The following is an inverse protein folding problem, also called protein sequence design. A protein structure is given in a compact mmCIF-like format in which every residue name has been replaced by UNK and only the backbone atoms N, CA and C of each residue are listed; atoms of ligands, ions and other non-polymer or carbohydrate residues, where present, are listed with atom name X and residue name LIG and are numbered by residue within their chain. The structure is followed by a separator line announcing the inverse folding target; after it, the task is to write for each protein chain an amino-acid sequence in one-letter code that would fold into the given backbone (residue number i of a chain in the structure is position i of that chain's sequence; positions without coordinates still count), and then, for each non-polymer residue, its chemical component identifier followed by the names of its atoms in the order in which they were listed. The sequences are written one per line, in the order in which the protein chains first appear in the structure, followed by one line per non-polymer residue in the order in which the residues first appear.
data_IF_114381596059
#
_entry.id   IF_114381596059
#
_cell.length_a   1.000
_cell.length_b   1.000
_cell.length_c   1.000
_cell.angle_alpha   90.00
_cell.angle_beta   90.00
_cell.angle_gamma   90.00
#
_symmetry.space_group_name_H-M   'P 1'
#
loop_
_entity.id
_entity.type
_entity.pdbx_description
1 polymer ?
#
# COMPACT_ATOMS: atom_id res chain seq x y z
N UNK A 1 -9.98 3.19 -10.25
CA UNK A 1 -10.41 2.44 -9.34
C UNK A 1 -11.59 1.51 -9.28
N UNK A 2 -11.25 0.17 -8.97
CA UNK A 2 -11.95 -1.07 -8.78
C UNK A 2 -12.61 -0.97 -8.15
N UNK A 3 -12.38 -0.51 -6.75
CA UNK A 3 -13.03 -1.01 -5.77
C UNK A 3 -14.04 0.20 -5.12
N UNK A 4 -14.26 0.87 -6.37
CA UNK A 4 -15.07 2.38 -5.79
C UNK A 4 -16.34 2.12 -5.31
N UNK A 5 -17.27 1.27 -5.89
CA UNK A 5 -18.72 0.73 -5.74
C UNK A 5 -18.95 0.14 -4.31
N UNK A 6 -17.82 -0.49 -4.01
CA UNK A 6 -17.84 -1.63 -3.08
C UNK A 6 -17.66 -1.31 -1.87
N UNK A 7 -18.59 -1.94 -0.91
CA UNK A 7 -18.17 -1.85 0.55
C UNK A 7 -17.24 -2.54 1.12
N UNK A 8 -16.76 -2.27 2.22
CA UNK A 8 -15.71 -2.95 2.95
C UNK A 8 -16.11 -4.45 3.22
N UNK A 9 -17.13 -5.19 3.01
CA UNK A 9 -17.43 -6.56 3.71
C UNK A 9 -17.47 -7.01 2.04
N UNK A 10 -17.36 -6.34 0.85
CA UNK A 10 -17.70 -7.08 -0.05
C UNK A 10 -15.93 -7.11 -0.34
N UNK A 11 -15.33 -6.32 -0.52
CA UNK A 11 -13.87 -6.33 -0.61
C UNK A 11 -13.02 -7.47 0.03
N UNK A 12 -13.60 -7.17 1.49
CA UNK A 12 -13.07 -8.03 2.73
C UNK A 12 -13.40 -9.88 2.29
N UNK A 13 -14.69 -10.10 1.38
CA UNK A 13 -15.28 -11.23 1.06
C UNK A 13 -13.74 -11.58 -0.01
N UNK A 14 -14.20 -11.17 -1.09
CA UNK A 14 -13.49 -10.95 -2.07
C UNK A 14 -11.91 -11.54 -2.24
N UNK A 15 -11.40 -11.08 -1.32
CA UNK A 15 -10.01 -10.81 -0.39
C UNK A 15 -9.53 -12.37 -0.17
N UNK A 16 -10.68 -13.34 0.80
CA UNK A 16 -10.53 -14.30 0.85
C UNK A 16 -10.70 -15.45 -0.39
N UNK A 17 -12.03 -14.62 -0.99
CA UNK A 17 -11.99 -15.91 -2.32
C UNK A 17 -10.62 -15.90 -3.12
N UNK A 18 -10.15 -15.02 -3.00
CA UNK A 18 -8.35 -15.10 -3.85
C UNK A 18 -6.97 -15.31 -3.18
N UNK A 19 -7.82 -15.58 -1.91
CA UNK A 19 -6.36 -16.30 -0.99
C UNK A 19 -5.47 -15.23 -0.09
N UNK A 20 -5.91 -13.75 -0.25
CA UNK A 20 -5.04 -12.80 0.31
C UNK A 20 -5.43 -12.28 1.45
N UNK A 21 -6.84 -12.21 2.22
CA UNK A 21 -6.82 -11.52 3.35
C UNK A 21 -6.10 -11.72 4.59
N UNK A 22 -5.35 -13.25 4.86
CA UNK A 22 -4.76 -13.55 5.85
C UNK A 22 -2.99 -13.06 6.02
N UNK A 23 -2.58 -12.75 4.33
CA UNK A 23 -1.74 -11.90 4.04
C UNK A 23 -1.57 -10.69 4.52
N UNK A 24 -2.94 -9.65 4.05
CA UNK A 24 -3.18 -8.12 3.91
C UNK A 24 -3.41 -7.96 5.18
N UNK A 25 -3.85 -8.95 6.43
CA UNK A 25 -3.92 -8.28 7.64
C UNK A 25 -2.80 -8.40 8.67
N UNK A 26 -1.80 -9.09 7.99
CA UNK A 26 -0.23 -9.06 9.31
C UNK A 26 -0.13 -7.92 9.89
N UNK A 27 0.63 -7.55 10.96
CA UNK A 27 0.74 -6.51 11.68
C UNK A 27 1.92 -6.17 10.70
N UNK A 28 1.83 -4.57 10.60
CA UNK A 28 2.75 -3.98 9.61
C UNK A 28 3.29 -2.29 10.61
N UNK A 29 4.43 -2.30 10.37
CA UNK A 29 5.03 -0.97 11.25
C UNK A 29 4.56 0.30 10.37
N UNK A 30 3.26 0.59 10.77
CA UNK A 30 2.45 1.97 10.56
C UNK A 30 3.27 2.84 9.89
N UNK A 31 3.69 3.28 8.93
CA UNK A 31 4.44 4.47 8.31
C UNK A 31 3.41 5.67 8.05
N UNK A 32 1.89 5.25 8.01
CA UNK A 32 0.53 5.85 7.92
C UNK A 32 0.55 6.51 9.68
N UNK A 33 1.24 5.75 10.01
CA UNK A 33 1.09 6.56 11.44
C UNK A 33 1.65 7.57 12.06
N UNK A 34 3.26 7.62 11.16
CA UNK A 34 4.27 8.58 11.50
C UNK A 34 3.57 9.85 10.42
N UNK A 35 3.22 9.82 9.65
CA UNK A 35 2.74 10.96 8.40
C UNK A 35 1.25 11.14 8.43
N UNK A 36 0.49 10.88 9.40
CA UNK A 36 -1.03 10.81 9.61
C UNK A 36 -1.29 12.08 10.16
N UNK A 37 -1.60 13.71 9.72
CA UNK A 37 -1.92 14.54 10.21
C UNK A 37 -3.07 14.09 10.95
N UNK A 38 -3.34 15.05 12.10
CA UNK A 38 -4.62 14.74 13.60
C UNK A 38 -5.56 15.30 12.98
N UNK A 39 -5.92 15.78 11.81
CA UNK A 39 -6.92 16.68 11.26
C UNK A 39 -6.81 16.63 9.58
N UNK A 40 -7.23 15.23 8.67
CA UNK A 40 -6.88 15.35 7.12
C UNK A 40 -8.03 16.24 6.63
N UNK A 41 -7.90 16.96 6.00
CA UNK A 41 -8.51 17.86 5.23
C UNK A 41 -9.44 16.47 3.85
N UNK A 42 -11.18 16.52 4.02
CA UNK A 42 -11.86 15.95 3.19
C UNK A 42 -12.32 16.27 2.08
N UNK A 43 -11.48 17.88 1.71
CA UNK A 43 -11.80 18.56 0.45
C UNK A 43 -10.52 19.38 0.41
N UNK A 44 -10.23 19.17 -0.61
CA UNK A 44 -8.93 20.45 -1.03
C UNK A 44 -9.07 20.64 -2.50
N UNK A 45 -8.70 22.11 -2.36
CA UNK A 45 -8.46 22.74 -4.33
C UNK A 45 -6.78 22.87 -4.29
N UNK A 46 -6.73 22.88 -5.99
CA UNK A 46 -5.56 22.86 -6.42
C UNK A 46 -4.84 24.13 -5.72
N UNK A 47 -5.25 25.39 -5.48
CA UNK A 47 -4.70 26.14 -5.15
C UNK A 47 -3.91 26.08 -3.43
N UNK A 48 -4.39 25.20 -2.77
CA UNK A 48 -4.19 24.78 -1.65
C UNK A 48 -2.67 24.19 -1.64
N UNK A 49 -2.98 22.98 -2.22
CA UNK A 49 -1.87 21.64 -3.11
C UNK A 49 -0.57 22.72 -3.65
N UNK A 50 -1.07 23.57 -4.72
CA UNK A 50 -0.10 24.50 -5.08
C UNK A 50 0.96 25.01 -4.18
N UNK A 51 0.50 25.68 -3.03
CA UNK A 51 0.64 26.06 -2.20
C UNK A 51 1.07 25.55 -0.75
N UNK A 52 0.60 24.58 -0.53
CA UNK A 52 1.95 23.43 0.41
C UNK A 52 3.07 23.00 -0.53
N UNK A 53 3.02 22.41 -1.73
CA UNK A 53 4.26 21.96 -2.54
C UNK A 53 5.13 23.02 -2.98
N UNK A 54 4.70 24.42 -2.25
CA UNK A 54 5.86 25.62 -3.09
C UNK A 54 7.33 25.68 -2.34
N UNK A 55 7.68 25.00 -1.46
CA UNK A 55 8.92 24.65 -0.33
C UNK A 55 9.37 23.02 -0.54
N UNK A 56 8.68 22.53 -1.20
CA UNK A 56 9.06 20.69 -1.39
C UNK A 56 9.57 20.65 -3.04
N UNK A 57 11.22 20.12 -3.28
CA UNK A 57 11.41 19.28 -4.35
C UNK A 57 10.34 18.73 -5.07
N UNK A 58 9.23 18.38 -5.50
CA UNK A 58 8.91 17.11 -5.52
C UNK A 58 9.15 16.76 -7.23
N UNK A 59 9.47 17.78 -8.05
CA UNK A 59 10.23 16.67 -8.71
C UNK A 59 12.05 16.22 -9.22
N UNK A 60 12.54 16.86 -8.37
CA UNK A 60 13.62 16.26 -7.48
C UNK A 60 13.46 14.58 -6.72
N UNK A 61 12.38 14.92 -5.62
CA UNK A 61 12.04 13.61 -5.17
C UNK A 61 11.25 12.37 -5.75
N UNK A 62 10.57 13.23 -6.98
CA UNK A 62 10.29 11.92 -7.70
C UNK A 62 11.14 11.11 -8.92
N UNK A 63 12.19 12.37 -8.89
CA UNK A 63 13.04 11.67 -10.43
C UNK A 63 13.80 10.56 -9.30
N UNK A 64 14.43 11.14 -8.05
CA UNK A 64 15.27 10.11 -6.91
C UNK A 64 14.23 8.99 -6.78
N UNK A 65 13.29 9.03 -6.29
CA UNK A 65 12.69 7.95 -6.43
C UNK A 65 12.33 6.81 -7.60
N UNK A 66 12.24 7.28 -8.59
CA UNK A 66 11.88 6.31 -10.31
C UNK A 66 13.36 5.77 -10.32
N UNK A 67 14.64 6.72 -10.13
CA UNK A 67 15.91 5.89 -10.24
C UNK A 67 16.39 4.74 -9.27
N UNK A 68 15.97 4.70 -7.74
CA UNK A 68 16.16 4.09 -7.12
C UNK A 68 15.19 3.06 -6.93
N UNK A 69 14.06 3.04 -8.07
CA UNK A 69 12.98 1.89 -8.07
C UNK A 69 13.84 0.23 -7.99
N UNK A 70 13.09 -0.75 -7.85
CA UNK A 70 14.03 -1.81 -7.79
C UNK A 70 12.98 -3.37 -8.29
N UNK A 71 13.01 -3.52 -9.35
CA UNK A 71 12.23 -4.70 -10.34
C UNK A 71 12.48 -6.22 -9.78
N UNK A 72 11.48 -6.80 -9.37
CA UNK A 72 11.43 -8.37 -9.37
C UNK A 72 10.09 -9.13 -9.82
N UNK A 73 10.65 -9.83 -10.16
CA UNK A 73 9.89 -10.96 -11.25
C UNK A 73 9.73 -12.52 -10.39
N UNK A 74 8.41 -12.16 -10.13
CA UNK A 74 7.63 -13.63 -9.16
C UNK A 74 7.35 -14.53 -10.27
N UNK A 75 7.50 -16.12 -10.08
CA UNK A 75 7.18 -17.03 -10.48
C UNK A 75 5.98 -17.64 -10.01
N UNK A 76 5.46 -18.34 -10.28
CA UNK A 76 3.96 -19.81 -9.69
C UNK A 76 4.79 -20.63 -9.02
N UNK A 77 5.14 -20.76 -7.62
CA UNK A 77 5.66 -21.99 -6.80
C UNK A 77 4.18 -22.57 -6.81
N UNK A 78 4.07 -23.31 -7.31
CA UNK A 78 2.67 -24.29 -6.88
C UNK A 78 2.89 -24.98 -5.17
N UNK A 79 2.60 -24.35 -4.31
CA UNK A 79 2.09 -24.71 -2.92
C UNK A 79 1.33 -26.19 -3.24
N UNK A 80 2.40 -27.29 -2.45
CA UNK A 80 2.40 -28.01 -2.13
C UNK A 80 1.69 -28.41 -1.04
N UNK A 81 0.76 -29.20 -1.05
CA UNK A 81 0.26 -29.20 0.67
C UNK A 81 0.97 -30.11 0.98
N UNK A 82 2.08 -29.48 2.66
CA UNK A 82 2.80 -29.68 3.33
C UNK A 82 2.32 -28.79 4.33
N UNK A 83 1.86 -29.35 5.56
CA UNK A 83 1.94 -28.91 6.89
C UNK A 83 3.23 -28.71 7.33
N UNK A 84 3.42 -27.41 8.50
CA UNK A 84 4.27 -27.15 9.46
C UNK A 84 5.90 -27.23 8.18
N UNK A 85 6.38 -26.28 8.34
CA UNK A 85 7.93 -25.53 8.33
C UNK A 85 7.57 -24.07 8.81
N UNK A 86 8.09 -23.63 10.05
CA UNK A 86 8.77 -22.66 10.45
C UNK A 86 9.97 -21.81 10.04
N UNK A 87 9.95 -20.14 10.06
CA UNK A 87 11.39 -19.74 9.71
C UNK A 87 11.45 -19.65 7.80
N UNK A 88 10.95 -18.41 7.80
CA UNK A 88 11.76 -17.23 6.95
C UNK A 88 11.46 -16.43 7.73
N UNK A 89 12.37 -15.80 8.43
CA UNK A 89 12.96 -14.19 8.82
C UNK A 89 13.22 -13.03 7.80
N UNK A 90 12.08 -12.47 7.87
CA UNK A 90 12.34 -10.51 7.22
C UNK A 90 12.11 -10.32 8.14
#
# INVERSE_FOLDING_TARGET
RPLVGMDKQEIVNKSREIGTYDISILPDEDCCALFLPKHPATKATIEQLQKAEENIDVEALVDGALDSLRREVIEETRLGDDGNDKTKKY
#
